data_IF_564473846235
#
_entry.id   IF_564473846235
#
_cell.length_a   1.000
_cell.length_b   1.000
_cell.length_c   1.000
_cell.angle_alpha   90.00
_cell.angle_beta   90.00
_cell.angle_gamma   90.00
#
_symmetry.space_group_name_H-M   'P 1'
#
loop_
_entity.id
_entity.type
_entity.pdbx_description
1 polymer ?
#
# COMPACT_ATOMS: atom_id res chain seq x y z
N UNK A 1 50.66 0.48 -21.43
CA UNK A 1 49.99 1.46 -21.81
C UNK A 1 49.37 1.86 -23.15
N UNK A 2 49.60 0.64 -24.12
CA UNK A 2 49.07 0.80 -25.22
C UNK A 2 47.02 0.26 -25.26
N UNK A 3 47.10 -0.30 -24.04
CA UNK A 3 45.32 -0.90 -24.04
C UNK A 3 44.31 0.24 -23.28
N UNK A 4 44.93 1.05 -22.62
CA UNK A 4 44.35 2.42 -21.53
C UNK A 4 43.93 3.26 -22.69
N UNK A 5 44.96 3.55 -23.48
CA UNK A 5 44.67 4.38 -24.31
C UNK A 5 43.41 4.05 -25.78
N UNK A 6 43.35 2.21 -25.63
CA UNK A 6 42.14 2.18 -26.71
C UNK A 6 41.01 1.91 -25.97
N UNK A 7 41.11 1.96 -24.58
CA UNK A 7 39.49 2.18 -23.76
C UNK A 7 39.15 3.71 -23.57
N UNK A 8 40.04 4.76 -23.45
CA UNK A 8 39.66 5.96 -23.61
C UNK A 8 39.15 6.63 -25.27
N UNK A 9 39.85 5.97 -26.06
CA UNK A 9 39.03 6.12 -27.32
C UNK A 9 38.30 5.57 -28.18
N UNK A 10 37.80 4.34 -27.20
CA UNK A 10 36.12 3.31 -27.50
C UNK A 10 35.26 4.43 -26.64
N UNK A 11 35.53 4.72 -25.12
CA UNK A 11 34.49 5.89 -24.36
C UNK A 11 34.38 7.21 -25.71
N UNK A 12 34.84 7.81 -25.73
CA UNK A 12 34.94 9.12 -26.21
C UNK A 12 34.73 9.27 -27.67
N UNK A 13 34.29 7.87 -28.56
CA UNK A 13 33.70 7.29 -29.71
C UNK A 13 31.98 7.17 -29.15
N UNK A 14 31.80 6.70 -28.57
CA UNK A 14 30.32 6.43 -27.61
C UNK A 14 29.78 7.47 -27.14
N UNK A 15 30.55 8.46 -26.91
CA UNK A 15 29.71 9.57 -26.26
C UNK A 15 29.38 10.33 -27.75
N UNK A 16 30.32 10.69 -28.61
CA UNK A 16 30.18 11.12 -29.90
C UNK A 16 28.42 10.85 -30.61
N UNK A 17 28.41 9.72 -30.64
CA UNK A 17 27.49 9.43 -31.22
C UNK A 17 25.85 9.88 -31.20
N UNK A 18 25.98 10.03 -29.35
CA UNK A 18 24.75 9.96 -29.02
C UNK A 18 24.25 11.79 -29.13
N UNK A 19 24.52 12.75 -30.01
CA UNK A 19 24.10 13.99 -30.63
C UNK A 19 23.87 14.15 -31.27
N UNK A 20 23.30 13.25 -32.58
CA UNK A 20 23.41 13.58 -33.86
C UNK A 20 21.77 13.04 -34.62
N UNK A 21 20.51 13.43 -34.10
CA UNK A 21 19.46 12.78 -34.78
C UNK A 21 18.77 13.74 -34.41
N UNK A 22 18.56 14.82 -34.49
CA UNK A 22 16.76 15.86 -34.37
C UNK A 22 16.49 15.27 -35.75
N UNK A 23 15.00 14.81 -36.12
CA UNK A 23 14.67 15.36 -37.66
C UNK A 23 14.35 16.47 -37.71
N UNK A 24 14.46 16.88 -39.18
CA UNK A 24 13.54 17.77 -39.35
C UNK A 24 12.17 18.06 -39.03
N UNK A 25 12.35 19.58 -38.59
CA UNK A 25 10.55 19.74 -38.14
C UNK A 25 9.94 20.13 -39.37
N UNK A 26 9.08 19.40 -39.75
CA UNK A 26 8.30 20.28 -40.86
C UNK A 26 7.77 21.62 -40.17
N UNK A 27 8.39 22.38 -41.66
CA UNK A 27 7.52 23.89 -40.82
C UNK A 27 6.43 24.41 -41.68
N UNK A 28 4.90 23.98 -40.58
CA UNK A 28 3.81 24.11 -40.95
C UNK A 28 3.76 25.79 -41.06
N UNK A 29 3.77 26.09 -42.12
CA UNK A 29 3.47 27.64 -42.62
C UNK A 29 1.69 28.00 -41.74
N UNK A 30 1.95 28.91 -40.73
CA UNK A 30 0.93 29.60 -39.86
C UNK A 30 0.11 30.34 -40.66
N UNK A 31 -0.88 29.85 -41.48
CA UNK A 31 -1.85 30.53 -41.83
C UNK A 31 -2.53 31.56 -41.15
N UNK A 32 -2.44 33.15 -40.87
CA UNK A 32 -2.81 34.10 -40.45
C UNK A 32 -4.63 34.00 -40.17
N UNK A 33 -5.13 33.58 -39.24
CA UNK A 33 -6.64 33.36 -39.15
C UNK A 33 -7.14 34.46 -37.83
N UNK A 34 -7.27 35.75 -39.17
CA UNK A 34 -7.85 36.83 -37.76
C UNK A 34 -9.21 36.49 -37.38
N UNK A 35 -9.21 35.73 -36.28
CA UNK A 35 -10.59 35.74 -35.37
C UNK A 35 -11.22 37.09 -35.04
N UNK A 36 -12.47 37.45 -34.69
CA UNK A 36 -12.61 38.86 -34.32
C UNK A 36 -12.95 38.14 -33.02
N UNK A 37 -12.16 39.71 -32.15
CA UNK A 37 -12.90 39.68 -30.52
C UNK A 37 -14.06 39.91 -30.29
N UNK A 38 -14.81 38.85 -29.91
CA UNK A 38 -15.69 39.79 -29.15
C UNK A 38 -16.12 39.58 -27.51
N UNK A 39 -15.05 40.33 -26.56
CA UNK A 39 -15.14 40.55 -25.21
C UNK A 39 -16.75 40.48 -24.58
N UNK A 40 -17.39 39.39 -23.60
CA UNK A 40 -18.36 39.85 -22.80
C UNK A 40 -17.67 40.14 -21.53
N UNK A 41 -18.53 41.08 -21.30
CA UNK A 41 -18.58 42.58 -20.19
C UNK A 41 -18.82 41.43 -18.58
N UNK A 42 -17.67 42.24 -17.97
CA UNK A 42 -17.81 41.30 -16.71
C UNK A 42 -18.89 41.82 -16.04
N UNK A 43 -19.92 40.80 -15.64
CA UNK A 43 -20.86 41.18 -14.74
C UNK A 43 -20.45 41.42 -13.34
N UNK A 44 -20.86 42.43 -12.42
CA UNK A 44 -20.33 42.64 -11.40
C UNK A 44 -21.07 41.46 -10.12
N UNK A 45 -19.80 41.09 -9.64
CA UNK A 45 -19.50 40.21 -8.46
C UNK A 45 -20.02 40.79 -7.15
N UNK A 46 -21.25 40.65 -6.52
CA UNK A 46 -21.35 40.74 -5.50
C UNK A 46 -20.60 39.87 -4.14
N UNK A 47 -20.01 40.74 -3.77
CA UNK A 47 -18.97 40.57 -2.90
C UNK A 47 -19.69 40.21 -1.07
N UNK A 48 -19.72 39.09 -0.89
CA UNK A 48 -20.09 39.01 0.36
C UNK A 48 -19.21 38.91 1.82
N UNK A 49 -19.71 40.04 2.69
CA UNK A 49 -19.01 40.64 3.82
C UNK A 49 -18.41 39.31 4.46
N UNK A 50 -17.07 39.90 5.49
CA UNK A 50 -16.27 39.09 6.16
C UNK A 50 -17.22 38.51 7.16
N UNK A 51 -17.32 37.21 7.92
CA UNK A 51 -18.04 37.17 9.07
C UNK A 51 -16.97 36.63 9.99
N UNK A 52 -17.45 37.61 11.27
CA UNK A 52 -16.37 37.35 12.62
C UNK A 52 -16.18 35.79 12.92
N UNK A 53 -15.07 35.86 13.03
CA UNK A 53 -14.53 34.54 13.71
C UNK A 53 -13.94 34.91 14.52
N UNK A 54 -15.49 33.18 15.67
CA UNK A 54 -15.25 33.30 17.11
C UNK A 54 -14.35 32.81 17.44
N UNK A 55 -13.32 33.11 17.80
CA UNK A 55 -11.96 31.93 18.70
C UNK A 55 -12.74 31.14 20.22
N UNK A 56 -12.88 30.25 20.10
CA UNK A 56 -12.95 29.52 20.89
C UNK A 56 -11.59 28.78 21.43
N UNK A 57 -11.12 28.99 22.42
CA UNK A 57 -9.55 28.73 23.36
C UNK A 57 -10.24 27.14 23.88
N UNK A 58 -9.89 26.24 23.51
CA UNK A 58 -10.01 24.84 24.47
C UNK A 58 -8.88 24.69 25.33
N UNK A 59 -9.82 24.80 26.61
CA UNK A 59 -8.35 25.02 27.84
C UNK A 59 -8.16 23.28 28.11
N UNK A 60 -6.84 22.86 27.82
CA UNK A 60 -6.49 21.64 28.35
C UNK A 60 -7.01 20.57 29.96
N UNK A 61 -7.77 20.33 30.49
CA UNK A 61 -7.53 19.56 30.82
C UNK A 61 -6.63 18.37 31.59
N UNK A 62 -5.22 18.74 32.39
CA UNK A 62 -4.54 17.30 32.17
C UNK A 62 -5.45 16.30 33.78
N UNK A 63 -5.48 14.84 33.13
CA UNK A 63 -5.60 13.96 34.12
C UNK A 63 -4.41 13.00 34.39
N UNK A 64 -3.86 13.15 35.17
CA UNK A 64 -2.84 12.21 35.93
C UNK A 64 -3.37 10.72 35.87
N UNK A 65 -3.32 9.93 35.11
CA UNK A 65 -3.50 8.71 36.10
C UNK A 65 -2.16 7.43 36.12
N UNK A 66 -1.71 7.02 37.22
CA UNK A 66 -0.83 6.49 37.38
C UNK A 66 -1.01 5.34 37.33
N UNK A 67 -0.03 3.82 36.55
CA UNK A 67 0.03 2.93 36.52
C UNK A 67 0.64 2.49 37.01
N UNK A 68 -0.15 1.00 37.88
CA UNK A 68 0.47 0.30 38.80
C UNK A 68 1.21 -0.34 38.18
N UNK A 69 2.49 -0.79 38.51
CA UNK A 69 3.31 -2.03 37.87
C UNK A 69 2.94 -3.61 38.12
N UNK A 70 2.22 -4.73 36.92
CA UNK A 70 2.30 -5.63 37.01
C UNK A 70 3.06 -6.99 37.74
N UNK A 71 2.99 -7.57 39.09
CA UNK A 71 3.22 -8.36 40.09
C UNK A 71 3.55 -9.40 39.11
N UNK A 72 5.06 -9.89 39.33
CA UNK A 72 5.34 -11.03 38.20
C UNK A 72 5.06 -12.84 39.40
N UNK A 73 3.96 -13.18 38.71
CA UNK A 73 3.68 -14.55 39.04
C UNK A 73 3.97 -15.80 38.40
N UNK A 74 5.08 -16.21 39.52
CA UNK A 74 5.74 -17.71 39.40
C UNK A 74 5.00 -18.52 39.68
N UNK A 75 4.87 -19.44 38.53
CA UNK A 75 4.02 -20.78 38.67
C UNK A 75 4.92 -22.12 38.41
N UNK A 76 5.00 -22.58 39.15
CA UNK A 76 5.66 -23.91 39.11
C UNK A 76 5.20 -25.25 38.69
N UNK A 77 6.30 -25.92 37.84
CA UNK A 77 6.41 -26.97 37.01
C UNK A 77 5.78 -28.22 38.32
N UNK A 78 4.70 -28.63 37.97
CA UNK A 78 4.53 -30.45 38.27
C UNK A 78 4.68 -31.60 37.08
N UNK A 79 5.94 -32.27 37.18
CA UNK A 79 5.81 -33.78 36.55
C UNK A 79 5.02 -34.45 36.75
N UNK A 80 4.32 -34.70 36.47
CA UNK A 80 3.53 -36.25 36.43
C UNK A 80 3.84 -37.57 35.47
N UNK A 81 4.14 -38.18 35.60
CA UNK A 81 4.77 -39.54 34.73
C UNK A 81 3.83 -40.26 35.56
N UNK A 82 2.87 -41.16 35.16
CA UNK A 82 2.54 -42.81 35.17
C UNK A 82 2.68 -43.46 33.78
N UNK A 83 3.38 -44.21 33.88
CA UNK A 83 3.64 -45.63 33.88
C UNK A 83 2.72 -46.85 33.23
N UNK A 84 3.14 -46.89 32.04
CA UNK A 84 2.23 -48.14 31.58
C UNK A 84 2.18 -49.78 32.47
N UNK A 85 1.00 -50.27 32.87
CA UNK A 85 1.05 -51.66 32.96
C UNK A 85 -0.24 -51.95 32.27
N UNK A 86 -0.32 -53.62 31.51
CA UNK A 86 -0.50 -54.18 30.79
C UNK A 86 -2.07 -54.88 31.03
N UNK A 87 -2.47 -55.25 29.90
CA UNK A 87 -3.91 -56.19 29.26
C UNK A 87 -4.49 -57.01 30.36
N UNK A 88 -5.94 -56.90 30.19
CA UNK A 88 -6.35 -57.99 30.72
C UNK A 88 -6.96 -58.98 29.45
N UNK A 89 -6.87 -60.35 29.11
CA UNK A 89 -7.73 -60.43 27.62
C UNK A 89 -8.54 -61.61 28.44
N UNK A 90 -9.80 -61.65 28.15
CA UNK A 90 -10.33 -62.34 27.49
C UNK A 90 -12.20 -61.75 28.07
N UNK A 91 -12.95 -62.26 27.11
CA UNK A 91 -14.51 -63.40 27.09
C UNK A 91 -15.06 -62.76 25.92
N UNK A 92 -15.66 -63.68 24.90
CA UNK A 92 -16.11 -63.49 23.40
C UNK A 92 -17.52 -63.81 24.21
N UNK A 93 -18.48 -62.48 24.89
CA UNK A 93 -19.81 -63.01 24.73
C UNK A 93 -20.73 -62.00 23.74
N UNK A 94 -21.95 -62.46 22.73
CA UNK A 94 -23.03 -62.38 22.20
C UNK A 94 -22.57 -61.70 20.96
N UNK A 95 -23.34 -62.44 19.80
CA UNK A 95 -23.12 -61.84 18.80
C UNK A 95 -24.98 -60.74 18.93
N UNK A 96 -24.52 -59.35 18.59
CA UNK A 96 -25.25 -58.18 18.98
C UNK A 96 -25.67 -58.46 17.59
N UNK A 97 -27.12 -58.57 16.83
CA UNK A 97 -27.80 -58.27 15.85
C UNK A 97 -27.68 -57.09 15.54
N UNK A 98 -27.10 -56.92 14.37
CA UNK A 98 -26.71 -55.51 13.55
C UNK A 98 -28.16 -54.76 13.01
N UNK A 99 -28.43 -54.15 14.27
CA UNK A 99 -29.12 -52.64 13.83
C UNK A 99 -28.54 -51.80 12.83
N UNK A 100 -28.60 -51.51 11.66
CA UNK A 100 -28.18 -50.33 10.93
C UNK A 100 -28.20 -49.28 11.84
N UNK A 101 -26.91 -48.69 12.07
CA UNK A 101 -26.56 -47.45 12.92
C UNK A 101 -26.90 -46.14 11.75
N UNK A 102 -28.21 -45.45 11.80
CA UNK A 102 -28.81 -44.04 11.39
C UNK A 102 -26.94 -43.71 11.14
N UNK A 103 -26.84 -42.96 9.57
CA UNK A 103 -26.11 -42.72 9.03
C UNK A 103 -25.77 -41.30 9.95
N UNK A 104 -24.96 -41.53 10.48
CA UNK A 104 -24.18 -40.24 11.60
C UNK A 104 -24.30 -39.00 10.41
N UNK A 105 -25.19 -37.85 10.11
CA UNK A 105 -25.08 -36.55 9.76
C UNK A 105 -23.56 -36.79 9.49
N UNK A 106 -23.18 -36.23 8.40
CA UNK A 106 -22.22 -35.79 8.22
C UNK A 106 -22.22 -34.00 8.94
N UNK A 107 -21.18 -33.85 9.77
CA UNK A 107 -21.39 -32.12 10.26
C UNK A 107 -21.25 -31.35 8.99
N UNK A 108 -22.28 -30.31 8.86
CA UNK A 108 -22.61 -29.08 7.66
C UNK A 108 -21.46 -28.49 7.90
N UNK A 109 -20.21 -28.10 7.27
CA UNK A 109 -18.95 -27.59 6.93
C UNK A 109 -19.84 -26.34 8.04
N UNK A 110 -19.19 -25.64 8.40
CA UNK A 110 -19.71 -23.89 9.35
C UNK A 110 -19.60 -23.23 7.81
N UNK A 111 -20.61 -22.19 8.19
CA UNK A 111 -20.58 -21.27 6.89
C UNK A 111 -19.25 -20.15 7.00
N UNK A 112 -19.13 -20.37 6.10
CA UNK A 112 -17.95 -19.34 5.54
C UNK A 112 -17.68 -18.17 6.64
N UNK A 113 -16.76 -18.16 7.29
CA UNK A 113 -16.38 -16.45 7.98
C UNK A 113 -16.36 -15.76 6.66
N UNK A 114 -17.23 -14.36 6.62
CA UNK A 114 -17.63 -13.38 6.06
C UNK A 114 -16.13 -12.55 5.79
N UNK A 115 -15.62 -13.14 4.98
CA UNK A 115 -13.87 -12.25 4.57
C UNK A 115 -13.58 -10.78 4.46
N UNK A 116 -13.39 -9.95 5.15
CA UNK A 116 -13.15 -8.95 5.50
C UNK A 116 -13.50 -8.00 3.51
N UNK A 117 -14.56 -7.24 3.74
CA UNK A 117 -14.53 -6.65 2.10
C UNK A 117 -12.88 -5.89 2.02
N UNK A 118 -12.07 -6.40 1.64
CA UNK A 118 -10.94 -5.61 0.69
C UNK A 118 -10.71 -4.92 0.00
N UNK A 119 -10.31 -3.78 0.03
CA UNK A 119 -10.68 -2.96 -1.01
C UNK A 119 -10.10 -3.33 -2.48
N UNK A 120 -10.72 -3.33 -3.53
CA UNK A 120 -9.93 -3.50 -5.14
C UNK A 120 -9.80 -2.29 -6.06
N UNK A 121 -8.74 -2.58 -6.60
CA UNK A 121 -8.78 -1.28 -7.77
C UNK A 121 -9.11 -1.81 -9.30
N UNK A 122 -9.73 -0.92 -10.11
CA UNK A 122 -9.98 -1.63 -11.29
C UNK A 122 -8.76 -2.10 -12.10
N UNK A 123 -7.46 -1.73 -12.12
CA UNK A 123 -5.99 -2.32 -12.71
C UNK A 123 -5.34 -3.45 -11.83
N UNK A 124 -6.02 -3.86 -10.58
CA UNK A 124 -5.75 -5.11 -9.63
C UNK A 124 -6.40 -6.63 -10.28
N UNK A 125 -4.44 -7.16 -10.40
CA UNK A 125 -4.96 -8.65 -10.75
C UNK A 125 -5.56 -9.27 -9.80
N UNK A 126 -6.10 -9.86 -10.08
CA UNK A 126 -7.17 -10.95 -9.16
C UNK A 126 -5.93 -12.52 -9.16
N UNK A 127 -5.57 -13.26 -8.55
CA UNK A 127 -4.77 -14.51 -8.46
C UNK A 127 -5.08 -15.46 -7.66
N UNK A 128 -4.89 -16.66 -7.35
CA UNK A 128 -4.91 -17.48 -6.70
C UNK A 128 -3.96 -17.54 -5.76
N UNK A 129 -3.82 -17.92 -4.23
CA UNK A 129 -3.04 -17.73 -3.13
C UNK A 129 -1.52 -17.98 -3.68
N UNK A 130 -0.39 -17.70 -4.21
CA UNK A 130 0.83 -18.14 -3.75
C UNK A 130 1.55 -17.56 -2.79
N UNK A 131 2.47 -18.08 -1.76
CA UNK A 131 3.61 -17.15 -0.83
C UNK A 131 4.22 -16.36 -1.43
N UNK A 132 4.99 -16.78 -2.25
CA UNK A 132 6.19 -16.37 -2.85
C UNK A 132 5.59 -15.10 -3.64
N UNK A 133 4.99 -15.08 -4.45
CA UNK A 133 4.03 -13.75 -5.33
C UNK A 133 3.28 -12.31 -4.30
N UNK A 134 3.19 -13.42 -2.94
CA UNK A 134 2.40 -12.47 -2.11
C UNK A 134 4.05 -11.43 -1.43
N UNK A 135 4.91 -12.19 -0.67
CA UNK A 135 6.37 -11.92 -0.25
C UNK A 135 6.57 -10.64 -1.43
N UNK A 136 6.69 -11.14 -2.58
CA UNK A 136 7.33 -10.34 -3.93
C UNK A 136 6.55 -9.15 -3.76
N UNK A 137 5.47 -9.62 -3.36
CA UNK A 137 3.85 -8.02 -3.47
C UNK A 137 4.38 -6.96 -2.59
N UNK A 138 4.49 -7.62 -1.48
CA UNK A 138 4.85 -6.70 -0.17
C UNK A 138 6.27 -6.29 -0.36
N UNK A 139 7.45 -6.59 -0.78
CA UNK A 139 8.25 -6.15 -1.01
C UNK A 139 8.54 -4.86 -2.42
N UNK A 140 7.61 -5.33 -3.44
CA UNK A 140 7.40 -3.94 -4.68
C UNK A 140 6.09 -3.12 -3.77
N UNK A 141 5.68 -3.29 -3.09
CA UNK A 141 4.91 -2.24 -2.60
C UNK A 141 5.42 -1.61 -1.54
N UNK A 142 6.57 -1.95 -0.29
CA UNK A 142 7.32 -1.21 0.72
C UNK A 142 8.27 -0.46 -0.58
N UNK A 143 9.15 -1.01 -1.00
CA UNK A 143 10.28 0.22 -2.03
C UNK A 143 9.14 1.40 -2.91
N UNK A 144 8.18 0.84 -3.63
CA UNK A 144 6.83 1.97 -4.64
C UNK A 144 6.66 3.12 -3.27
N UNK A 145 6.16 2.50 -1.88
CA UNK A 145 5.75 3.67 -1.11
C UNK A 145 6.74 4.01 -0.40
N UNK A 146 8.07 3.34 -0.19
CA UNK A 146 9.11 4.55 0.68
C UNK A 146 9.94 5.58 -0.35
N UNK A 147 9.66 5.01 -1.54
CA UNK A 147 10.39 5.66 -2.34
C UNK A 147 9.73 7.04 -3.30
N UNK A 148 7.93 6.91 -3.00
CA UNK A 148 7.09 7.91 -3.41
C UNK A 148 7.35 8.48 -2.12
N UNK A 149 7.34 8.16 -0.59
CA UNK A 149 7.41 9.24 0.85
C UNK A 149 8.67 10.49 0.11
N UNK A 150 9.82 9.37 -0.14
CA UNK A 150 11.17 10.41 0.11
C UNK A 150 11.12 11.14 -1.46
N UNK A 151 10.59 10.34 -2.29
CA UNK A 151 10.53 11.54 -3.47
C UNK A 151 9.46 12.99 -3.19
N UNK A 152 8.51 12.46 -2.52
CA UNK A 152 7.65 13.20 -2.30
C UNK A 152 7.74 14.85 -0.57
N UNK A 153 8.97 13.92 -0.23
CA UNK A 153 9.21 15.07 0.79
C UNK A 153 10.66 16.05 0.12
N UNK A 154 10.61 15.77 -1.19
CA UNK A 154 11.82 16.34 -1.46
C UNK A 154 10.90 17.36 -2.45
N UNK A 155 9.94 17.66 -3.03
CA UNK A 155 8.96 18.06 -3.69
C UNK A 155 8.38 18.92 -2.59
N UNK A 156 7.66 18.53 -1.99
CA UNK A 156 6.89 19.32 -0.57
C UNK A 156 8.49 20.48 0.13
N UNK A 157 9.63 19.86 0.10
CA UNK A 157 10.90 20.68 0.36
C UNK A 157 10.91 21.94 -0.91
N UNK A 158 9.85 22.05 -1.76
CA UNK A 158 10.26 22.94 -3.69
C UNK A 158 10.92 22.90 -3.81
N UNK A 159 11.22 21.24 -4.16
CA UNK A 159 11.49 20.58 -5.55
C UNK A 159 10.40 20.92 -6.53
N UNK A 160 10.56 20.53 -7.67
CA UNK A 160 9.29 20.71 -8.39
C UNK A 160 8.74 19.00 -8.50
N UNK A 161 7.64 18.95 -8.36
CA UNK A 161 7.01 17.59 -9.32
C UNK A 161 6.94 17.73 -10.12
N UNK A 162 7.14 15.88 -10.35
CA UNK A 162 6.67 15.51 -11.99
C UNK A 162 5.72 14.56 -11.95
N UNK A 163 4.93 14.56 -12.63
CA UNK A 163 3.34 13.82 -12.76
C UNK A 163 4.02 12.36 -13.27
N UNK A 164 4.76 12.19 -14.47
CA UNK A 164 5.31 11.08 -15.21
C UNK A 164 6.24 10.09 -13.70
N UNK A 165 6.72 10.64 -12.84
CA UNK A 165 7.41 10.02 -11.58
C UNK A 165 5.83 9.72 -10.74
N UNK A 166 5.32 10.31 -10.74
CA UNK A 166 4.24 10.23 -9.21
C UNK A 166 3.60 8.66 -9.86
N UNK A 167 2.69 8.77 -11.17
CA UNK A 167 2.79 7.52 -12.03
C UNK A 167 3.27 6.64 -11.74
N UNK A 168 4.37 6.43 -12.27
CA UNK A 168 5.31 5.25 -11.63
C UNK A 168 5.11 4.56 -10.59
N UNK A 169 4.83 5.63 -9.05
CA UNK A 169 4.25 4.62 -8.14
C UNK A 169 2.91 4.36 -7.89
N UNK A 170 2.18 5.59 -8.64
CA UNK A 170 0.94 4.50 -8.59
C UNK A 170 0.58 3.45 -9.21
N UNK A 171 0.94 3.43 -10.34
CA UNK A 171 0.57 1.99 -11.33
C UNK A 171 1.43 0.77 -10.47
N UNK A 172 2.63 1.11 -9.91
CA UNK A 172 2.59 -0.08 -9.11
C UNK A 172 1.93 -0.35 -7.68
N UNK A 173 1.36 0.53 -7.19
CA UNK A 173 0.39 0.05 -6.43
C UNK A 173 -0.81 -0.58 -6.65
N UNK A 174 -1.50 0.24 -7.93
CA UNK A 174 -2.16 -0.51 -8.75
C UNK A 174 -2.28 -1.84 -9.30
N UNK A 175 -1.32 -2.19 -10.00
CA UNK A 175 -1.12 -3.40 -10.64
C UNK A 175 -0.33 -4.45 -9.69
N UNK A 176 0.04 -4.25 -8.16
CA UNK A 176 0.18 -5.45 -7.53
C UNK A 176 -0.85 -5.99 -6.98
N UNK A 177 -0.72 -7.73 -6.91
CA UNK A 177 -1.90 -8.75 -6.98
C UNK A 177 -3.01 -8.20 -5.90
N UNK A 178 -4.43 -8.61 -5.99
CA UNK A 178 -5.17 -9.56 -4.96
C UNK A 178 -5.10 -10.85 -5.04
N UNK A 179 -5.12 -11.37 -3.12
CA UNK A 179 -5.28 -12.82 -3.71
C UNK A 179 -6.10 -14.06 -3.33
N UNK A 180 -7.22 -14.48 -3.59
CA UNK A 180 -8.12 -15.34 -3.29
C UNK A 180 -7.06 -16.69 -2.73
N UNK A 181 -8.35 -17.51 -1.97
CA UNK A 181 -7.85 -18.29 -1.37
C UNK A 181 -7.32 -18.18 -0.36
N UNK A 182 -6.64 -17.52 0.32
CA UNK A 182 -5.62 -17.03 1.06
C UNK A 182 -5.74 -17.83 2.26
N UNK A 183 -4.45 -18.60 2.95
CA UNK A 183 -4.93 -19.45 4.15
C UNK A 183 -4.57 -18.64 5.25
N UNK A 184 -5.48 -19.03 6.77
CA UNK A 184 -5.93 -18.33 7.80
C UNK A 184 -4.54 -17.76 8.50
N UNK A 185 -3.21 -18.41 8.28
CA UNK A 185 -2.28 -18.07 8.99
C UNK A 185 -1.85 -16.99 8.37
N UNK A 186 -2.00 -16.54 7.25
CA UNK A 186 -1.51 -15.21 6.26
C UNK A 186 -2.45 -14.33 6.21
N UNK A 187 -3.60 -14.44 6.89
CA UNK A 187 -4.95 -13.53 6.74
C UNK A 187 -4.86 -12.41 7.12
N UNK A 188 -4.23 -12.52 7.91
CA UNK A 188 -3.54 -11.02 8.74
C UNK A 188 -2.90 -9.47 8.35
N UNK A 189 -1.67 -10.82 7.56
CA UNK A 189 -0.60 -9.86 6.94
C UNK A 189 -1.05 -9.42 5.33
N UNK A 190 -2.25 -10.46 4.93
CA UNK A 190 -2.53 -9.93 3.72
C UNK A 190 -3.38 -8.80 4.09
N UNK A 191 -4.58 -8.85 4.86
CA UNK A 191 -5.54 -7.69 5.51
C UNK A 191 -4.88 -6.23 5.62
N UNK A 192 -3.69 -6.62 6.46
CA UNK A 192 -3.02 -5.20 6.79
C UNK A 192 -1.87 -5.06 5.27
N UNK A 193 -1.69 -5.55 4.25
CA UNK A 193 -1.32 -5.49 3.18
C UNK A 193 -1.93 -4.20 2.10
N UNK A 194 -2.89 -4.80 2.02
CA UNK A 194 -4.48 -4.18 1.33
C UNK A 194 -4.62 -2.87 2.31
N UNK A 195 -4.82 -3.01 3.01
CA UNK A 195 -5.34 -1.35 4.04
C UNK A 195 -3.88 -0.42 3.70
N UNK A 196 -3.05 -0.77 3.85
CA UNK A 196 -1.60 -0.13 3.47
C UNK A 196 -1.68 0.56 1.96
N UNK A 197 -2.16 -0.12 0.80
CA UNK A 197 -2.44 -0.12 -0.48
C UNK A 197 -3.64 0.97 -0.29
N UNK A 198 -4.84 0.90 0.68
CA UNK A 198 -5.77 1.53 0.73
C UNK A 198 -5.38 3.05 1.41
N UNK A 199 -4.57 2.92 2.18
CA UNK A 199 -4.67 3.93 2.99
C UNK A 199 -3.21 5.54 1.80
N UNK A 200 -2.59 4.38 1.11
CA UNK A 200 -1.68 5.67 0.55
C UNK A 200 -2.47 5.83 -0.79
N UNK A 201 -3.42 5.34 -1.25
CA UNK A 201 -4.23 5.81 -2.64
C UNK A 201 -5.09 6.92 -2.24
N UNK A 202 -5.86 7.03 -0.42
CA UNK A 202 -6.38 7.54 -0.15
C UNK A 202 -5.53 9.21 -0.27
N UNK A 203 -4.38 8.64 -0.18
CA UNK A 203 -3.33 9.74 0.75
C UNK A 203 -3.02 10.68 -0.40
N UNK A 204 -3.00 10.08 -1.68
CA UNK A 204 -2.28 10.56 -3.04
C UNK A 204 -3.42 10.88 -3.70
N UNK A 205 -4.52 10.97 -3.71
CA UNK A 205 -5.64 11.27 -3.95
C UNK A 205 -5.20 13.08 -4.85
N UNK A 206 -4.94 14.16 -3.57
CA UNK A 206 -4.99 15.26 -4.35
C UNK A 206 -3.98 15.22 -5.63
N UNK A 207 -2.77 14.43 -5.60
CA UNK A 207 -1.93 14.23 -6.46
C UNK A 207 -2.40 14.13 -8.06
N UNK A 208 -3.32 13.00 -7.98
CA UNK A 208 -4.01 12.55 -8.63
C UNK A 208 -4.95 13.24 -9.86
N UNK A 209 -5.79 14.13 -9.08
CA UNK A 209 -5.89 14.91 -9.61
C UNK A 209 -5.53 16.40 -9.92
N UNK A 210 -4.32 16.76 -9.63
CA UNK A 210 -3.48 17.77 -10.26
C UNK A 210 -2.96 17.32 -11.50
N UNK A 211 -2.28 15.89 -11.82
CA UNK A 211 -1.81 15.27 -12.52
C UNK A 211 -2.90 14.35 -13.15
N UNK A 212 -4.11 14.79 -13.41
CA UNK A 212 -4.69 14.29 -14.12
C UNK A 212 -5.00 15.65 -15.07
N UNK A 213 -5.02 16.88 -14.38
CA UNK A 213 -5.85 18.30 -14.87
C UNK A 213 -4.28 18.59 -16.00
N UNK A 214 -2.95 17.74 -16.15
CA UNK A 214 -1.88 18.29 -17.23
C UNK A 214 -1.19 19.09 -16.08
N UNK A 215 -0.95 18.87 -14.25
CA UNK A 215 -0.28 19.63 -13.41
C UNK A 215 -1.09 20.90 -13.06
N UNK A 216 0.05 21.70 -11.98
CA UNK A 216 -0.24 22.32 -10.94
C UNK A 216 0.15 22.24 -10.13
N UNK A 217 0.09 23.03 -9.36
CA UNK A 217 0.03 23.38 -7.74
C UNK A 217 -0.19 23.20 -6.92
N UNK A 218 -0.15 22.08 -5.72
CA UNK A 218 -0.58 22.20 -4.09
C UNK A 218 -0.28 23.21 -3.29
N UNK A 219 -1.42 23.10 -2.40
CA UNK A 219 -0.86 23.83 -1.09
C UNK A 219 0.05 23.30 -0.06
N UNK A 220 0.78 24.32 0.68
CA UNK A 220 1.58 23.62 1.52
C UNK A 220 0.80 22.70 2.85
N UNK A 221 -0.65 23.07 3.12
CA UNK A 221 -1.32 22.40 3.92
C UNK A 221 -1.69 21.11 3.05
N UNK A 222 -1.58 20.95 2.26
CA UNK A 222 -2.07 19.42 0.89
C UNK A 222 -1.04 18.63 0.96
N UNK A 223 0.29 19.57 0.80
CA UNK A 223 1.40 18.80 0.98
C UNK A 223 2.02 17.86 2.26
N UNK A 224 1.82 18.98 3.79
CA UNK A 224 1.79 17.99 4.78
C UNK A 224 0.80 17.19 5.27
N UNK A 225 -0.62 17.65 4.75
CA UNK A 225 -1.72 15.97 5.22
C UNK A 225 -0.97 15.07 4.36
N UNK A 226 -0.20 14.70 3.62
CA UNK A 226 -0.01 13.66 2.62
C UNK A 226 1.46 13.56 3.10
N UNK A 227 2.29 14.20 3.03
CA UNK A 227 3.49 13.57 4.39
C UNK A 227 3.08 13.27 5.38
N UNK A 228 2.07 13.68 6.46
CA UNK A 228 1.58 13.09 7.59
C UNK A 228 1.05 11.69 7.43
N UNK A 229 -0.25 11.87 6.28
CA UNK A 229 -0.40 10.56 5.81
C UNK A 229 0.32 8.98 5.61
N UNK A 230 1.39 9.60 4.75
CA UNK A 230 2.30 8.77 4.21
C UNK A 230 3.50 8.01 5.15
N UNK A 231 4.13 8.73 5.56
CA UNK A 231 4.67 8.48 6.88
C UNK A 231 4.87 7.13 7.93
N UNK A 232 3.67 7.50 8.60
CA UNK A 232 3.19 6.17 8.78
C UNK A 232 2.78 4.61 8.24
N UNK A 233 3.17 5.01 6.84
CA UNK A 233 2.48 3.51 5.88
C UNK A 233 4.18 3.18 6.04
N UNK A 234 5.21 3.95 5.51
CA UNK A 234 6.53 3.69 5.57
C UNK A 234 6.74 2.62 6.14
N UNK A 235 6.59 3.14 7.33
CA UNK A 235 6.22 1.99 8.86
C UNK A 235 5.91 1.12 9.01
N UNK A 236 4.74 0.96 8.60
CA UNK A 236 3.69 -0.08 8.54
C UNK A 236 3.99 -1.41 7.40
N UNK A 237 4.39 -0.96 6.39
CA UNK A 237 5.26 -1.49 5.21
C UNK A 237 6.04 -2.21 4.94
N UNK A 238 7.26 -1.76 6.40
CA UNK A 238 8.56 -2.01 6.30
C UNK A 238 8.79 -3.33 7.46
N UNK A 239 7.56 -3.51 8.61
CA UNK A 239 7.03 -3.85 9.40
C UNK A 239 6.91 -5.26 9.12
N UNK A 240 5.91 -4.78 7.86
CA UNK A 240 4.93 -6.10 7.28
C UNK A 240 5.92 -6.48 6.29
N UNK A 241 6.62 -6.11 5.74
CA UNK A 241 7.82 -7.02 4.60
C UNK A 241 8.61 -7.64 5.91
N UNK A 242 9.06 -7.23 6.97
CA UNK A 242 10.07 -8.09 7.89
C UNK A 242 9.24 -9.19 8.69
N UNK A 243 8.10 -9.07 8.85
CA UNK A 243 6.93 -9.99 9.44
C UNK A 243 6.91 -11.84 8.45
N UNK A 244 7.17 -11.06 6.92
CA UNK A 244 6.67 -12.16 6.05
C UNK A 244 8.18 -12.37 5.39
N UNK A 245 8.96 -11.93 5.58
CA UNK A 245 10.51 -12.38 5.09
C UNK A 245 10.84 -11.76 4.07
N UNK A 246 10.05 -10.36 3.26
CA UNK A 246 10.01 -9.74 2.38
C UNK A 246 11.46 -8.87 2.91
N UNK A 247 12.48 -9.08 3.50
CA UNK A 247 13.75 -8.10 3.49
C UNK A 247 14.14 -7.83 2.76
#
# INVERSE_FOLDING_TARGET
>A
MKSRLLLLVLVVILFAVACGNQPPVAEVAVVPTTVATSSPEPEPSDTPAPTATVENTPTATETATATSSPTATATATATATPTSTPTETATPTETATNTPVPATATPVPPPPTPVPQVPLYPNTPIVAWDQQTFITSVSRTRDAVTGFHEYFVAVAGGQGGHCNRFWFYYSTWEGVPAFTDVPPEWTAAYTEYRLILHAIRLATDPITQVCLGQGGTLSPEIDQAILAATEPLVTRILNLANSVGAG
#
